data_IF_696882128062
#
_entry.id   IF_696882128062
#
_cell.length_a   1.000
_cell.length_b   1.000
_cell.length_c   1.000
_cell.angle_alpha   90.00
_cell.angle_beta   90.00
_cell.angle_gamma   90.00
#
_symmetry.space_group_name_H-M   'P 1'
#
loop_
_entity.id
_entity.type
_entity.pdbx_description
1 polymer ?
#
# COMPACT_ATOMS: atom_id res chain seq x y z
N UNK A 1 -12.84 7.28 -18.62
CA UNK A 1 -11.19 8.04 -18.19
C UNK A 1 -10.56 6.63 -17.40
N UNK A 2 -9.39 7.00 -17.52
CA UNK A 2 -8.84 5.64 -17.28
C UNK A 2 -7.81 5.98 -15.62
N UNK A 3 -8.21 6.16 -14.76
CA UNK A 3 -8.16 6.04 -13.29
C UNK A 3 -6.54 6.05 -12.90
N UNK A 4 -5.82 5.09 -13.58
CA UNK A 4 -4.51 4.59 -13.63
C UNK A 4 -3.80 5.73 -14.06
N UNK A 5 -4.18 6.68 -15.15
CA UNK A 5 -3.91 7.51 -16.24
C UNK A 5 -3.43 8.50 -15.23
N UNK A 6 -4.65 8.60 -15.29
CA UNK A 6 -5.20 10.09 -13.71
C UNK A 6 -4.35 9.67 -12.64
N UNK A 7 -4.39 8.94 -11.88
CA UNK A 7 -3.06 9.20 -10.90
C UNK A 7 -1.68 9.45 -11.14
N UNK A 8 -1.44 8.59 -12.59
CA UNK A 8 -0.17 8.84 -12.97
C UNK A 8 0.27 10.78 -13.23
N UNK A 9 -0.75 11.17 -14.20
CA UNK A 9 -0.70 12.41 -14.12
C UNK A 9 -0.81 13.77 -13.51
N UNK A 10 -1.43 13.26 -12.18
CA UNK A 10 -1.59 13.87 -11.10
C UNK A 10 -0.24 13.97 -10.35
N UNK A 11 0.47 12.42 -9.57
CA UNK A 11 1.58 12.65 -9.22
C UNK A 11 2.97 12.88 -9.85
N UNK A 12 2.57 13.38 -10.98
CA UNK A 12 3.61 13.91 -11.73
C UNK A 12 4.08 15.15 -11.93
N UNK A 13 2.32 16.05 -12.24
CA UNK A 13 1.95 17.19 -11.97
C UNK A 13 2.56 17.85 -10.66
N UNK A 14 2.33 17.32 -9.45
CA UNK A 14 2.73 17.85 -8.67
C UNK A 14 3.42 17.12 -7.56
N UNK A 15 4.30 16.41 -7.89
CA UNK A 15 5.58 15.68 -7.34
C UNK A 15 5.60 14.97 -6.38
N UNK A 16 4.15 14.37 -6.16
CA UNK A 16 3.85 13.44 -4.98
C UNK A 16 4.47 11.98 -5.36
N UNK A 17 4.80 11.26 -4.53
CA UNK A 17 5.18 9.54 -3.81
C UNK A 17 4.15 8.76 -3.50
N UNK A 18 4.01 7.66 -3.91
CA UNK A 18 3.26 6.80 -3.44
C UNK A 18 3.97 5.75 -3.36
N UNK A 19 3.73 4.53 -1.99
CA UNK A 19 3.58 3.77 -1.96
C UNK A 19 2.40 2.81 -1.97
N UNK A 20 2.93 1.11 -2.07
CA UNK A 20 1.44 0.18 -1.61
C UNK A 20 1.78 -0.90 -0.06
N UNK A 21 0.80 -1.27 0.47
CA UNK A 21 0.45 -2.17 1.06
C UNK A 21 -0.57 -3.38 0.77
N UNK A 22 -0.45 -4.42 0.49
CA UNK A 22 -1.15 -5.29 -0.14
C UNK A 22 -1.80 -6.38 0.32
N UNK A 23 -3.03 -6.71 0.77
CA UNK A 23 -3.07 -8.44 1.36
C UNK A 23 -3.77 -8.81 0.61
N UNK A 24 -4.96 -8.86 0.25
CA UNK A 24 -6.17 -9.54 -0.65
C UNK A 24 -6.13 -9.05 -2.14
N UNK A 25 -5.25 -8.52 -2.40
CA UNK A 25 -5.05 -8.05 -3.82
C UNK A 25 -3.63 -8.22 -4.36
N UNK A 26 -2.83 -8.79 -3.64
CA UNK A 26 -1.70 -9.62 -4.00
C UNK A 26 -0.62 -9.03 -4.75
N UNK A 27 -0.61 -7.71 -5.15
CA UNK A 27 0.53 -6.88 -6.20
C UNK A 27 -0.35 -6.89 -7.18
N UNK A 28 -1.67 -6.39 -7.74
CA UNK A 28 -2.53 -6.12 -8.57
C UNK A 28 -2.18 -4.58 -8.38
N UNK A 29 -2.19 -4.06 -7.76
CA UNK A 29 -2.15 -2.66 -7.43
C UNK A 29 -0.97 -1.82 -7.64
N UNK A 30 -0.14 -2.28 -6.97
CA UNK A 30 1.34 -2.29 -8.20
C UNK A 30 1.47 -2.83 -9.31
N UNK A 31 1.10 -3.65 -9.68
CA UNK A 31 0.81 -3.94 -11.39
C UNK A 31 0.21 -2.94 -11.98
N UNK A 32 -1.06 -2.30 -11.61
CA UNK A 32 -1.38 -1.26 -12.59
C UNK A 32 -1.07 0.12 -12.52
N UNK A 33 -0.43 0.17 -11.53
CA UNK A 33 0.44 1.84 -11.53
C UNK A 33 1.56 1.70 -12.45
N UNK A 34 2.26 0.43 -12.09
CA UNK A 34 3.73 0.42 -12.68
C UNK A 34 3.40 -0.01 -14.13
N UNK A 35 2.32 -0.40 -14.61
CA UNK A 35 1.53 -0.64 -16.32
C UNK A 35 1.77 0.65 -16.79
N UNK A 36 2.21 2.02 -16.90
CA UNK A 36 2.51 3.19 -16.95
C UNK A 36 3.50 3.28 -17.22
N UNK A 37 4.46 3.71 -18.18
CA UNK A 37 5.80 4.28 -18.42
C UNK A 37 5.93 5.01 -17.60
N UNK A 38 7.31 5.60 -17.02
CA UNK A 38 7.71 6.84 -15.97
C UNK A 38 7.28 6.24 -15.05
N UNK A 39 6.32 5.62 -14.02
CA UNK A 39 6.13 5.43 -13.20
C UNK A 39 7.24 5.25 -11.67
N UNK A 40 7.93 4.97 -12.14
CA UNK A 40 9.41 5.18 -11.36
C UNK A 40 9.46 6.71 -11.10
N UNK A 41 9.12 7.50 -11.28
CA UNK A 41 9.27 9.00 -10.74
C UNK A 41 8.40 9.27 -9.61
N UNK A 42 7.13 8.47 -9.21
CA UNK A 42 6.42 8.38 -8.48
C UNK A 42 6.16 6.69 -7.21
N UNK A 43 6.29 6.15 -8.16
CA UNK A 43 6.11 4.75 -7.48
C UNK A 43 7.26 4.24 -6.71
N UNK A 44 7.10 4.40 -5.30
CA UNK A 44 8.47 4.18 -4.07
C UNK A 44 8.54 2.23 -4.20
N UNK A 45 7.43 1.57 -4.43
CA UNK A 45 7.12 0.13 -4.21
C UNK A 45 6.29 -0.23 -3.32
N UNK A 46 6.06 -1.47 -2.90
CA UNK A 46 5.09 -2.06 -2.14
C UNK A 46 5.46 -3.53 -1.08
N UNK A 47 4.83 -3.82 -0.56
CA UNK A 47 4.74 -4.81 0.49
C UNK A 47 3.42 -5.75 0.19
N UNK A 48 3.71 -7.12 -0.11
CA UNK A 48 2.69 -7.86 -0.22
C UNK A 48 2.41 -8.46 1.17
N UNK A 49 1.64 -8.47 2.34
CA UNK A 49 1.49 -9.47 3.59
C UNK A 49 0.19 -9.52 3.61
N UNK A 50 0.00 -10.58 2.67
CA UNK A 50 -0.92 -11.84 2.56
C UNK A 50 -1.33 -12.43 4.10
N UNK A 51 -0.02 -12.80 4.73
CA UNK A 51 -0.03 -13.19 6.08
C UNK A 51 0.09 -12.33 7.32
N UNK A 52 -0.97 -12.53 8.27
CA UNK A 52 0.02 -11.87 9.49
C UNK A 52 1.25 -11.33 9.84
N UNK A 53 1.94 -12.35 9.82
CA UNK A 53 3.09 -12.31 10.57
C UNK A 53 3.72 -11.66 9.39
N UNK A 54 3.57 -11.31 8.03
CA UNK A 54 4.11 -10.31 7.43
C UNK A 54 4.09 -8.98 7.49
N UNK A 55 2.15 -8.71 8.12
CA UNK A 55 1.90 -7.42 8.38
C UNK A 55 2.71 -6.94 9.64
N UNK A 56 3.24 -8.36 10.49
CA UNK A 56 4.15 -8.08 12.06
C UNK A 56 5.18 -7.55 11.63
N UNK A 57 5.91 -8.55 10.71
CA UNK A 57 7.48 -8.55 10.61
C UNK A 57 8.02 -7.56 9.43
N UNK A 58 6.95 -7.20 8.84
CA UNK A 58 7.54 -6.26 7.68
C UNK A 58 6.66 -4.61 7.97
N UNK A 59 5.93 -4.84 8.19
CA UNK A 59 4.96 -3.80 8.30
C UNK A 59 4.71 -3.20 9.43
N UNK A 60 5.58 -3.70 10.61
CA UNK A 60 5.27 -3.62 11.50
C UNK A 60 3.78 -2.75 12.18
N UNK A 61 3.13 -3.77 12.07
CA UNK A 61 1.59 -3.65 12.61
C UNK A 61 1.37 -4.38 14.31
N UNK A 62 0.77 -4.12 15.17
CA UNK A 62 0.78 -4.69 16.67
C UNK A 62 0.17 -5.99 15.95
N UNK A 63 0.52 -6.96 16.96
CA UNK A 63 0.80 -8.22 16.78
C UNK A 63 -1.28 -8.40 17.70
N UNK A 64 -0.73 -7.85 18.70
CA UNK A 64 -2.04 -7.18 19.49
C UNK A 64 -3.18 -6.88 19.07
N UNK A 65 -3.04 -5.64 18.15
CA UNK A 65 -4.00 -5.27 17.23
C UNK A 65 -4.76 -6.64 16.41
N UNK A 66 -4.03 -7.18 15.77
CA UNK A 66 -4.57 -8.28 14.92
C UNK A 66 -5.36 -9.17 15.91
N UNK A 67 -4.89 -9.34 16.84
CA UNK A 67 -5.58 -10.43 17.62
C UNK A 67 -6.58 -10.22 18.17
N UNK A 68 -6.95 -9.11 18.73
CA UNK A 68 -8.14 -8.15 19.09
C UNK A 68 -8.88 -7.43 17.87
N UNK A 69 -9.01 -7.00 16.73
CA UNK A 69 -9.43 -6.76 15.77
C UNK A 69 -9.14 -7.27 14.49
N UNK A 70 -8.87 -8.42 14.15
CA UNK A 70 -8.51 -8.90 13.26
C UNK A 70 -7.83 -8.41 12.11
N UNK A 71 -7.33 -9.15 10.97
CA UNK A 71 -6.61 -8.37 9.74
C UNK A 71 -7.70 -7.43 9.09
N UNK A 72 -8.86 -7.41 8.97
CA UNK A 72 -9.94 -6.66 8.50
C UNK A 72 -10.10 -6.29 9.55
N UNK A 73 -10.04 -4.70 9.55
CA UNK A 73 -9.84 -4.00 10.42
C UNK A 73 -9.45 -2.75 9.81
N UNK A 74 -10.22 -1.30 10.43
CA UNK A 74 -9.73 -0.05 9.99
C UNK A 74 -8.57 0.08 10.64
N UNK A 75 -8.14 -0.36 11.91
CA UNK A 75 -6.60 0.08 12.88
C UNK A 75 -6.06 -0.65 12.84
N UNK A 76 -6.01 -2.06 11.51
CA UNK A 76 -4.87 -2.72 11.37
C UNK A 76 -4.68 -2.04 9.89
N UNK A 77 -5.41 -1.68 8.70
CA UNK A 77 -5.25 -0.97 7.65
C UNK A 77 -4.72 -0.16 8.13
N UNK A 78 -5.16 1.00 8.50
CA UNK A 78 -4.03 2.27 9.21
C UNK A 78 -3.10 2.16 9.59
N UNK A 79 -2.37 1.51 10.45
CA UNK A 79 -1.21 0.79 10.75
C UNK A 79 -0.06 0.38 9.42
N UNK A 80 -1.01 -0.68 9.29
CA UNK A 80 -0.05 -0.81 7.80
C UNK A 80 0.16 0.52 6.39
N UNK A 81 -0.83 1.42 6.66
CA UNK A 81 -1.04 2.24 5.92
C UNK A 81 0.13 3.29 6.17
N UNK A 82 0.30 3.93 7.47
CA UNK A 82 0.91 4.55 8.03
C UNK A 82 2.58 4.15 8.17
N UNK A 83 2.56 2.57 8.07
CA UNK A 83 4.20 2.21 8.31
C UNK A 83 4.94 1.57 6.81
N UNK A 84 3.61 1.43 5.79
CA UNK A 84 4.45 1.44 4.96
C UNK A 84 4.34 2.59 4.22
N UNK A 85 4.18 3.99 4.45
CA UNK A 85 4.27 5.27 4.07
C UNK A 85 5.82 5.74 4.53
N UNK A 86 6.14 5.84 5.94
CA UNK A 86 7.25 5.81 6.32
C UNK A 86 8.38 5.17 5.90
N UNK A 87 8.35 3.05 5.69
CA UNK A 87 9.16 2.66 5.39
C UNK A 87 9.97 2.80 3.78
N UNK A 88 8.79 3.72 3.19
CA UNK A 88 9.56 4.00 1.08
C UNK A 88 9.58 5.56 1.52
N UNK A 89 9.36 5.72 2.60
CA UNK A 89 9.69 7.55 2.97
C UNK A 89 8.54 8.29 1.32
N UNK A 90 7.21 8.16 1.63
CA UNK A 90 6.05 8.11 0.39
C UNK A 90 5.41 9.02 0.53
N UNK A 91 4.65 9.96 -0.23
CA UNK A 91 3.89 10.87 0.65
C UNK A 91 2.69 10.58 0.84
N UNK A 92 2.25 9.58 -0.09
CA UNK A 92 0.68 8.47 0.14
C UNK A 92 1.19 7.03 0.07
N UNK A 93 0.52 6.64 0.75
CA UNK A 93 0.36 5.25 0.59
C UNK A 93 -0.93 4.35 0.05
N UNK A 94 -1.35 3.02 0.09
CA UNK A 94 -2.75 2.29 -0.83
C UNK A 94 -2.17 1.31 0.00
N UNK A 95 -3.52 1.01 0.57
CA UNK A 95 -3.42 -0.28 1.46
C UNK A 95 -4.69 -1.09 1.24
N UNK A 96 -4.40 -2.70 1.10
CA UNK A 96 -5.30 -3.24 1.34
C UNK A 96 -5.75 -4.36 2.03
N UNK A 97 -6.83 -4.71 2.95
CA UNK A 97 -6.55 -6.10 3.74
C UNK A 97 -8.66 -6.35 3.69
N UNK A 98 -8.43 -7.59 3.40
CA UNK A 98 -10.22 -7.86 3.29
C UNK A 98 -9.96 -9.98 3.03
N UNK A 99 -10.97 -9.92 3.38
CA UNK A 99 -11.65 -11.78 2.62
C UNK A 99 -12.27 -11.52 1.01
N UNK A 100 -10.96 -12.45 0.29
CA UNK A 100 -11.22 -12.13 -1.17
C UNK A 100 -11.99 -13.39 -1.74
#
# INVERSE_FOLDING_TARGET
MDIIKQLHDLCIAENISISVAESCTSGLIASKITSISGSSAYFKGGIIAYQNEIKVKVLSVSKRLIDEKTEVSSEVVEQMALNVQDKFNSDFSVVTSGYA
#
